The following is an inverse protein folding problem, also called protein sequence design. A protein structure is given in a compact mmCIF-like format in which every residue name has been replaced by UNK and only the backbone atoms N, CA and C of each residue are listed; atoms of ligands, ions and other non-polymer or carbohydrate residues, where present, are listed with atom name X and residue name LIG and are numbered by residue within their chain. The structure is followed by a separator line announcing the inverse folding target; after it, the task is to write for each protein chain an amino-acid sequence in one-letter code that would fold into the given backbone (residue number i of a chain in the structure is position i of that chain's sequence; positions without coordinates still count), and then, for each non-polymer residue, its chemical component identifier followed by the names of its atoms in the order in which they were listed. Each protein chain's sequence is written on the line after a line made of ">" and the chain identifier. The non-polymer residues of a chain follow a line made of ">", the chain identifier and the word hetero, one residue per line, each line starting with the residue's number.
data_IF_247564087003
#
_entry.id   IF_247564087003
#
_cell.length_a   1.000
_cell.length_b   1.000
_cell.length_c   1.000
_cell.angle_alpha   90.00
_cell.angle_beta   90.00
_cell.angle_gamma   90.00
#
_symmetry.space_group_name_H-M   'P 1'
#
loop_
_entity.id
_entity.type
_entity.pdbx_description
1 polymer ?
#
# COMPACT_ATOMS: atom_id res chain seq x y z
N UNK A 1 -45.57 20.75 -26.72
CA UNK A 1 -44.89 22.15 -26.47
C UNK A 1 -44.58 21.53 -24.74
N UNK A 2 -45.31 20.29 -24.29
CA UNK A 2 -45.05 19.75 -23.28
C UNK A 2 -43.80 19.06 -23.49
N UNK A 3 -43.76 18.22 -24.46
CA UNK A 3 -42.38 17.29 -23.95
C UNK A 3 -40.96 18.37 -24.75
N UNK A 4 -41.09 19.42 -25.01
CA UNK A 4 -40.17 20.17 -24.62
C UNK A 4 -39.07 20.58 -23.33
N UNK A 5 -40.44 20.92 -22.45
CA UNK A 5 -40.77 21.53 -20.94
C UNK A 5 -39.95 20.33 -19.98
N UNK A 6 -40.39 18.89 -20.56
CA UNK A 6 -40.12 17.71 -20.01
C UNK A 6 -38.58 17.54 -19.85
N UNK A 7 -37.88 17.43 -20.82
CA UNK A 7 -36.34 17.41 -21.56
C UNK A 7 -35.90 18.13 -20.59
N UNK A 8 -36.18 18.94 -20.55
CA UNK A 8 -35.10 20.44 -19.41
C UNK A 8 -35.09 20.48 -18.23
N UNK A 9 -36.40 19.29 -17.24
CA UNK A 9 -36.19 19.40 -15.88
C UNK A 9 -34.87 18.19 -15.32
N UNK A 10 -34.81 16.98 -16.30
CA UNK A 10 -33.77 16.27 -16.09
C UNK A 10 -32.25 16.57 -16.58
N UNK A 11 -31.97 18.21 -16.66
CA UNK A 11 -30.75 18.70 -16.35
C UNK A 11 -30.47 18.75 -14.93
N UNK A 12 -31.00 19.41 -14.11
CA UNK A 12 -30.78 19.68 -13.21
C UNK A 12 -30.22 18.39 -12.22
N UNK A 13 -29.09 18.13 -12.60
CA UNK A 13 -28.02 16.87 -11.67
C UNK A 13 -27.46 18.33 -10.89
N UNK A 14 -28.34 18.21 -9.81
CA UNK A 14 -27.94 19.06 -8.45
C UNK A 14 -26.58 18.34 -8.31
N UNK A 15 -25.57 18.78 -9.14
CA UNK A 15 -24.08 18.47 -8.34
C UNK A 15 -23.97 19.55 -7.70
N UNK A 16 -24.33 19.19 -6.59
CA UNK A 16 -24.10 19.91 -5.12
C UNK A 16 -22.49 19.54 -4.73
N UNK A 17 -21.52 20.50 -5.60
CA UNK A 17 -20.35 20.01 -5.63
C UNK A 17 -19.59 20.05 -5.02
N UNK A 18 -19.11 18.67 -4.16
CA UNK A 18 -18.48 18.73 -2.86
C UNK A 18 -17.56 19.22 -2.58
N UNK A 19 -17.50 20.27 -1.92
CA UNK A 19 -16.61 20.73 -1.40
C UNK A 19 -15.40 20.89 0.02
N UNK A 20 -14.54 20.56 -0.01
CA UNK A 20 -13.63 20.37 1.05
C UNK A 20 -14.05 21.01 2.05
N UNK A 21 -14.18 21.01 3.36
CA UNK A 21 -14.51 21.97 4.10
C UNK A 21 -13.03 21.77 4.40
N UNK A 22 -12.94 23.54 5.71
CA UNK A 22 -11.78 23.57 6.75
C UNK A 22 -11.39 22.49 7.10
N UNK A 23 -12.25 22.01 7.92
CA UNK A 23 -11.62 20.98 8.60
C UNK A 23 -11.23 19.28 8.07
N UNK A 24 -11.65 18.85 7.09
CA UNK A 24 -11.63 17.81 6.26
C UNK A 24 -9.81 18.39 5.56
N UNK A 25 -9.78 19.69 4.87
CA UNK A 25 -8.26 20.04 4.36
C UNK A 25 -7.70 19.82 5.99
N UNK A 26 -7.86 19.97 7.12
CA UNK A 26 -6.42 20.16 8.14
C UNK A 26 -6.49 18.75 8.40
N UNK A 27 -7.41 18.16 8.66
CA UNK A 27 -7.57 16.28 8.87
C UNK A 27 -6.42 15.83 7.41
N UNK A 28 -6.32 15.85 6.54
CA UNK A 28 -5.88 15.53 5.36
C UNK A 28 -4.94 15.74 5.48
N UNK A 29 -4.15 17.17 5.55
CA UNK A 29 -2.88 17.49 6.03
C UNK A 29 -2.14 16.91 6.86
N UNK A 30 -2.59 16.76 8.33
CA UNK A 30 -2.50 15.96 9.29
C UNK A 30 -1.99 14.71 9.14
N UNK A 31 -2.73 13.82 7.86
CA UNK A 31 -2.89 12.75 7.74
C UNK A 31 -1.73 12.35 6.84
N UNK A 32 -1.69 12.92 6.21
CA UNK A 32 -0.36 12.97 5.11
C UNK A 32 0.74 13.76 5.44
N UNK A 33 1.22 14.22 6.84
CA UNK A 33 2.32 14.19 7.17
C UNK A 33 2.78 12.68 8.02
N UNK A 34 1.56 12.36 9.14
CA UNK A 34 1.92 10.72 9.22
C UNK A 34 2.18 9.79 8.47
N UNK A 35 1.21 9.84 7.16
CA UNK A 35 1.68 9.37 5.79
C UNK A 35 3.10 9.03 5.56
N UNK A 36 3.18 10.25 5.16
CA UNK A 36 4.79 10.61 5.08
C UNK A 36 5.75 9.83 5.75
N UNK A 37 6.08 10.14 7.23
CA UNK A 37 6.78 9.32 8.17
C UNK A 37 6.67 8.12 7.95
N UNK A 38 5.68 7.48 7.88
CA UNK A 38 5.19 6.23 8.24
C UNK A 38 5.91 5.60 7.09
N UNK A 39 6.05 6.18 5.53
CA UNK A 39 6.57 5.79 4.35
C UNK A 39 7.99 5.81 4.26
N UNK A 40 8.89 6.93 4.74
CA UNK A 40 10.28 6.76 5.29
C UNK A 40 10.62 5.48 5.76
N UNK A 41 10.03 5.28 6.85
CA UNK A 41 10.29 4.44 7.79
C UNK A 41 10.42 2.79 7.48
N UNK A 42 8.86 2.71 6.56
CA UNK A 42 9.06 1.89 5.60
C UNK A 42 9.65 1.48 4.43
N UNK A 43 10.02 2.40 4.03
CA UNK A 43 11.14 2.35 2.74
C UNK A 43 12.67 1.82 3.66
N UNK A 44 13.08 2.46 4.73
CA UNK A 44 13.91 1.51 5.91
C UNK A 44 13.78 0.49 6.44
N UNK A 45 13.02 -0.19 6.82
CA UNK A 45 12.45 -1.55 6.49
C UNK A 45 13.00 -2.24 5.69
N UNK A 46 12.00 -1.95 4.14
CA UNK A 46 12.57 -2.57 3.01
C UNK A 46 14.35 -2.70 2.95
N UNK A 47 14.85 -1.28 3.20
CA UNK A 47 16.34 -1.62 2.58
C UNK A 47 16.93 -2.44 3.90
N UNK A 48 16.26 -2.27 5.05
CA UNK A 48 17.31 -3.43 5.74
C UNK A 48 16.74 -4.94 5.45
N UNK A 49 16.04 -5.00 5.32
CA UNK A 49 15.28 -6.72 4.65
C UNK A 49 16.17 -6.64 3.20
N UNK A 50 16.30 -5.99 2.42
CA UNK A 50 17.26 -6.36 1.40
C UNK A 50 18.54 -6.77 1.79
N UNK A 51 19.18 -5.70 2.70
CA UNK A 51 20.37 -6.02 3.09
C UNK A 51 20.73 -7.48 3.77
N UNK A 52 19.50 -7.71 4.56
CA UNK A 52 19.57 -9.07 5.11
C UNK A 52 19.50 -10.28 4.40
N UNK A 53 19.11 -10.19 3.16
CA UNK A 53 18.39 -10.95 2.13
C UNK A 53 19.81 -11.67 1.53
N UNK A 54 20.49 -10.44 0.88
CA UNK A 54 21.87 -10.41 0.44
C UNK A 54 23.15 -11.21 1.14
N UNK A 55 22.93 -11.10 2.79
CA UNK A 55 24.23 -11.60 3.27
C UNK A 55 23.27 -12.95 3.84
N UNK A 56 22.17 -13.37 3.54
CA UNK A 56 21.21 -14.49 4.44
C UNK A 56 22.06 -15.88 4.43
N UNK A 57 22.20 -15.86 2.88
CA UNK A 57 23.56 -17.33 3.19
C UNK A 57 24.78 -17.82 3.73
N UNK A 58 25.57 -16.20 3.70
CA UNK A 58 26.60 -16.33 4.83
C UNK A 58 26.50 -15.88 5.94
N UNK A 59 25.57 -15.49 6.76
CA UNK A 59 24.42 -15.95 8.01
C UNK A 59 24.30 -17.03 8.61
N UNK A 60 23.15 -17.84 7.54
CA UNK A 60 23.07 -19.14 7.96
C UNK A 60 24.17 -20.17 7.96
N UNK A 61 25.10 -19.90 7.06
CA UNK A 61 25.99 -20.71 7.07
C UNK A 61 27.03 -20.69 8.41
N UNK A 62 27.08 -19.65 8.94
CA UNK A 62 27.86 -19.04 10.25
C UNK A 62 27.00 -19.34 11.07
N UNK A 63 25.58 -19.61 11.51
CA UNK A 63 25.09 -19.78 12.40
C UNK A 63 24.35 -20.89 12.52
N UNK A 64 23.91 -21.56 11.77
CA UNK A 64 23.05 -22.47 11.55
C UNK A 64 24.73 -23.95 11.48
N UNK A 65 24.93 -24.70 11.71
CA UNK A 65 25.91 -26.10 11.40
C UNK A 65 24.98 -26.96 10.25
N UNK A 66 25.23 -28.19 10.23
CA UNK A 66 24.70 -29.11 9.57
C UNK A 66 22.96 -29.19 10.22
N UNK A 67 22.60 -28.30 10.67
CA UNK A 67 21.05 -28.96 11.81
C UNK A 67 20.84 -27.24 11.23
N UNK A 68 20.27 -26.90 9.95
CA UNK A 68 19.12 -25.65 9.48
C UNK A 68 17.79 -26.03 9.71
N UNK A 69 17.07 -25.25 10.72
CA UNK A 69 15.95 -25.34 11.04
C UNK A 69 14.86 -25.12 10.02
N UNK A 70 15.61 -24.82 8.78
CA UNK A 70 14.89 -24.68 7.11
C UNK A 70 15.23 -25.84 6.59
N UNK A 71 14.25 -26.30 6.21
CA UNK A 71 14.69 -27.42 4.70
C UNK A 71 14.89 -26.60 3.49
N UNK A 72 15.73 -25.59 3.40
CA UNK A 72 15.67 -25.05 2.32
C UNK A 72 17.22 -24.42 2.49
N UNK A 73 18.01 -23.84 1.05
CA UNK A 73 18.97 -23.49 0.95
C UNK A 73 18.97 -22.04 1.43
N UNK A 74 19.98 -22.00 1.36
CA UNK A 74 20.19 -20.26 2.17
C UNK A 74 20.09 -19.24 1.03
N UNK A 75 20.23 -19.71 -0.37
CA UNK A 75 20.37 -18.78 -1.85
C UNK A 75 18.53 -19.03 -1.87
N UNK A 76 17.83 -19.48 -1.61
CA UNK A 76 16.51 -19.92 -1.85
C UNK A 76 15.72 -18.81 -0.41
N UNK A 77 15.80 -19.12 0.36
CA UNK A 77 15.71 -17.81 1.50
C UNK A 77 16.10 -16.44 1.09
N UNK A 78 17.14 -16.12 0.53
CA UNK A 78 17.79 -15.07 -0.04
C UNK A 78 16.63 -14.32 -1.26
N UNK A 79 16.78 -15.25 -2.21
CA UNK A 79 15.32 -14.73 -3.44
C UNK A 79 14.38 -14.26 -3.02
N UNK A 80 13.75 -15.32 -1.74
CA UNK A 80 12.05 -15.29 -1.58
C UNK A 80 12.51 -13.72 -0.56
N UNK A 81 12.84 -13.58 0.44
CA UNK A 81 12.90 -12.46 1.23
C UNK A 81 13.38 -10.61 0.01
N UNK A 82 13.87 -11.30 -0.86
CA UNK A 82 13.86 -9.92 -2.01
C UNK A 82 12.82 -9.67 -2.57
N UNK A 83 12.35 -10.79 -3.16
CA UNK A 83 10.36 -10.81 -3.89
C UNK A 83 9.82 -10.24 -2.48
N UNK A 84 10.10 -10.62 -1.19
CA UNK A 84 8.91 -9.95 -0.15
C UNK A 84 9.45 -8.42 -0.24
N UNK A 85 10.41 -7.91 -0.22
CA UNK A 85 10.90 -6.98 0.35
C UNK A 85 10.38 -5.90 -0.92
N UNK A 86 10.40 -6.82 -2.64
CA UNK A 86 9.65 -5.63 -3.94
C UNK A 86 8.44 -6.03 -3.67
N UNK A 87 7.64 -6.59 -3.52
CA UNK A 87 6.29 -7.02 -3.37
C UNK A 87 5.59 -5.83 -2.34
N UNK A 88 6.39 -5.55 -0.59
CA UNK A 88 6.26 -4.84 -0.09
C UNK A 88 6.62 -3.11 -0.34
N UNK A 89 7.54 -2.91 -1.14
CA UNK A 89 7.64 -1.62 -1.90
C UNK A 89 6.71 -1.30 -2.69
N UNK A 90 5.77 -1.34 -3.18
CA UNK A 90 4.84 -0.94 -3.96
C UNK A 90 3.99 0.15 -3.13
N UNK A 91 3.19 -0.83 -1.84
CA UNK A 91 1.87 -0.01 -0.70
C UNK A 91 2.83 0.48 -0.86
N UNK A 92 3.89 1.03 0.27
CA UNK A 92 4.57 1.82 0.80
C UNK A 92 4.88 3.19 -0.01
N UNK A 93 5.32 2.74 -1.22
CA UNK A 93 5.43 3.87 -2.86
C UNK A 93 4.03 4.71 -2.58
N UNK A 94 2.90 3.73 -2.74
CA UNK A 94 1.69 4.27 -2.68
C UNK A 94 1.47 5.96 -1.92
N UNK A 95 2.21 5.08 -0.66
CA UNK A 95 1.82 5.62 0.58
C UNK A 95 2.39 7.05 0.78
N UNK A 96 3.57 7.45 -0.04
CA UNK A 96 5.18 7.93 0.04
C UNK A 96 4.07 9.21 -1.06
N UNK A 97 3.70 8.59 -2.27
CA UNK A 97 2.75 9.32 -3.47
C UNK A 97 1.57 10.10 -2.96
N UNK A 98 0.96 9.36 -2.28
CA UNK A 98 0.01 9.99 -1.40
C UNK A 98 -0.25 11.30 -0.43
N UNK A 99 1.17 10.98 0.34
CA UNK A 99 1.78 12.05 1.30
C UNK A 99 2.32 13.68 0.03
N UNK A 100 2.62 13.43 -0.50
CA UNK A 100 3.23 14.26 -1.15
C UNK A 100 2.62 14.79 -2.35
N UNK A 101 1.33 14.43 -2.80
CA UNK A 101 0.20 14.84 -3.81
C UNK A 101 -0.72 15.81 -2.31
N UNK A 102 -1.33 15.27 -1.50
CA UNK A 102 -2.15 16.02 -0.64
C UNK A 102 -1.40 16.99 -0.16
N UNK A 103 -0.28 16.81 0.37
CA UNK A 103 0.30 18.47 0.36
C UNK A 103 0.49 19.18 -0.26
N UNK A 104 0.79 19.14 -1.58
CA UNK A 104 0.57 20.14 -2.65
C UNK A 104 -0.92 19.89 -3.02
N UNK A 105 -2.11 19.26 -3.26
CA UNK A 105 -3.05 19.65 -3.36
C UNK A 105 -3.81 21.20 -2.19
N UNK A 106 -3.47 20.69 -0.69
CA UNK A 106 -3.68 21.51 -0.18
C UNK A 106 -3.01 22.97 0.13
N UNK A 107 -1.67 23.19 -0.04
CA UNK A 107 -1.02 23.89 -0.10
C UNK A 107 -1.68 24.92 -1.41
N UNK A 108 -1.60 24.43 -2.78
CA UNK A 108 -1.64 25.40 -4.15
C UNK A 108 -3.14 24.92 -4.46
N UNK A 109 -4.10 24.44 -3.48
CA UNK A 109 -5.72 24.50 -3.75
C UNK A 109 -5.84 23.62 -5.10
N UNK A 110 -4.84 22.69 -5.78
CA UNK A 110 -4.94 21.90 -6.63
C UNK A 110 -5.73 20.67 -6.98
N UNK A 111 -6.77 20.61 -7.70
CA UNK A 111 -7.44 19.89 -7.90
C UNK A 111 -6.81 17.87 -7.86
N UNK A 112 -5.98 18.27 -9.14
CA UNK A 112 -5.51 17.29 -9.83
C UNK A 112 -4.84 16.89 -9.07
N UNK A 113 -3.90 17.46 -8.36
CA UNK A 113 -2.89 16.98 -7.36
C UNK A 113 -4.05 16.43 -6.11
N UNK A 114 -5.00 16.41 -6.16
CA UNK A 114 -6.26 16.27 -4.93
C UNK A 114 -6.59 14.38 -5.04
N UNK A 115 -6.94 14.42 -6.57
CA UNK A 115 -7.23 13.29 -7.46
C UNK A 115 -5.97 12.25 -7.54
N UNK A 116 -5.11 12.83 -7.77
CA UNK A 116 -3.56 12.36 -7.69
C UNK A 116 -3.75 11.34 -6.12
N UNK A 117 -3.59 12.40 -5.28
CA UNK A 117 -3.74 11.83 -3.55
C UNK A 117 -4.44 10.69 -3.41
N UNK A 118 -5.38 10.73 -3.37
CA UNK A 118 -6.80 9.81 -3.52
C UNK A 118 -6.72 8.74 -4.29
N UNK A 119 -6.25 8.83 -5.21
CA UNK A 119 -6.17 7.87 -6.29
C UNK A 119 -5.21 6.59 -5.89
N UNK A 120 -3.88 7.04 -5.51
CA UNK A 120 -2.85 6.64 -4.33
C UNK A 120 -3.15 6.28 -3.16
N UNK A 121 -4.02 6.52 -2.35
CA UNK A 121 -4.15 5.87 -1.04
C UNK A 121 -5.06 4.95 -1.41
N UNK A 122 -6.28 5.03 -2.55
CA UNK A 122 -7.26 4.13 -3.09
C UNK A 122 -6.37 2.50 -3.64
N UNK A 123 -5.16 2.94 -4.61
CA UNK A 123 -4.05 1.67 -4.64
C UNK A 123 -3.37 1.44 -3.77
N UNK A 124 -3.27 2.20 -2.66
CA UNK A 124 -2.75 1.13 -1.77
C UNK A 124 -3.38 0.28 -0.51
N UNK A 125 -4.80 0.51 -0.38
CA UNK A 125 -5.68 -0.13 0.21
C UNK A 125 -6.14 -1.16 -0.55
N UNK A 126 -5.86 -1.01 -1.81
CA UNK A 126 -6.64 -2.24 -3.04
C UNK A 126 -5.39 -3.13 -2.81
N UNK A 127 -4.07 -3.00 -3.23
CA UNK A 127 -2.97 -3.69 -2.93
C UNK A 127 -2.97 -4.31 -1.75
N UNK A 128 -3.13 -3.67 -0.49
CA UNK A 128 -2.48 -4.49 0.60
C UNK A 128 -4.23 -5.19 0.82
N UNK A 129 -5.00 -5.01 0.44
CA UNK A 129 -6.59 -5.85 0.58
C UNK A 129 -5.83 -7.48 -0.57
N UNK A 130 -5.30 -7.39 -1.66
CA UNK A 130 -5.31 -8.55 -2.27
C UNK A 130 -4.38 -9.07 -1.69
N UNK A 131 -3.54 -8.37 -1.12
CA UNK A 131 -2.49 -9.61 -0.40
C UNK A 131 -2.82 -10.10 0.88
N UNK A 132 -3.50 -9.34 1.53
CA UNK A 132 -4.26 -9.67 2.78
C UNK A 132 -4.84 -11.01 2.23
N UNK A 133 -5.90 -11.14 0.72
CA UNK A 133 -6.54 -12.40 0.40
C UNK A 133 -5.59 -13.59 0.28
N UNK A 134 -4.39 -13.41 -0.49
CA UNK A 134 -3.51 -13.92 -0.96
C UNK A 134 -2.93 -14.88 0.41
N UNK A 135 -2.93 -14.13 1.69
CA UNK A 135 -2.25 -14.44 2.89
C UNK A 135 -3.03 -15.45 3.15
N UNK A 136 -4.23 -14.94 3.85
CA UNK A 136 -5.99 -15.81 4.21
C UNK A 136 -5.74 -17.21 3.25
N UNK A 137 -5.33 -17.00 1.95
CA UNK A 137 -5.71 -18.24 1.28
C UNK A 137 -4.71 -19.64 1.28
N UNK A 138 -3.12 -18.77 2.02
CA UNK A 138 -2.28 -19.40 2.50
C UNK A 138 -2.72 -20.19 3.54
N UNK A 139 -2.92 -19.34 4.81
CA UNK A 139 -3.74 -20.13 6.07
C UNK A 139 -4.66 -21.07 5.80
N UNK A 140 -5.25 -21.00 4.90
CA UNK A 140 -6.36 -21.46 5.20
C UNK A 140 -5.83 -23.28 4.36
N UNK A 141 -4.67 -23.25 3.17
CA UNK A 141 -4.26 -23.89 2.93
C UNK A 141 -3.53 -24.81 3.96
N UNK A 142 -2.30 -24.10 4.69
CA UNK A 142 -1.43 -24.69 5.29
C UNK A 142 -2.15 -25.56 6.59
N UNK A 143 -3.44 -24.78 7.37
CA UNK A 143 -3.91 -25.09 8.14
C UNK A 143 -4.83 -26.35 8.22
N UNK A 144 -5.23 -26.47 7.00
CA UNK A 144 -6.40 -27.73 6.89
C UNK A 144 -5.43 -28.88 6.12
N UNK A 145 -3.60 -28.54 5.73
CA UNK A 145 -3.13 -30.00 5.78
C UNK A 145 -2.58 -30.32 6.83
N UNK A 146 -2.18 -28.86 7.46
CA UNK A 146 -1.90 -29.45 9.10
C UNK A 146 -3.01 -30.10 10.16
N UNK A 147 -4.47 -29.99 9.90
CA UNK A 147 -5.78 -31.09 10.78
C UNK A 147 -5.88 -32.47 9.88
N UNK A 148 -5.15 -32.52 8.64
CA UNK A 148 -5.85 -33.66 7.59
C UNK A 148 -4.65 -34.68 7.85
N UNK A 149 -3.46 -34.16 8.70
CA UNK A 149 -2.16 -35.23 9.00
C UNK A 149 -1.70 -35.23 10.38
#
# INVERSE_FOLDING_TARGET
>A
MEDFIEIQDESAENDSTLKLSKKAKTNLSETGKWVYFLSIIGFCFIGLIVIIALFAGTLLSTIGGDESPFPFPGIFISILYLLMGLVYFFPIYYLFNFANNIKKAIEKKDSESLDKALENLKSHYKFVGILTIIMLAFYVLFGLGAFLF
#
